data_IF_906378366431
#
_entry.id   IF_906378366431
#
_cell.length_a   1.000
_cell.length_b   1.000
_cell.length_c   1.000
_cell.angle_alpha   90.00
_cell.angle_beta   90.00
_cell.angle_gamma   90.00
#
_symmetry.space_group_name_H-M   'P 1'
#
loop_
_entity.id
_entity.type
_entity.pdbx_description
1 polymer ?
#
# COMPACT_ATOMS: atom_id res chain seq x y z
N UNK A 1 4.72 -3.68 -7.96
CA UNK A 1 4.28 -3.36 -7.06
C UNK A 1 3.44 -2.78 -6.91
N UNK A 2 2.29 -2.86 -7.21
CA UNK A 2 0.67 -2.63 -6.73
C UNK A 2 -0.12 -4.28 -6.52
N UNK A 3 0.27 -4.83 -7.51
CA UNK A 3 -0.09 -6.40 -7.53
C UNK A 3 0.79 -6.91 -6.40
N UNK A 4 1.97 -6.92 -6.35
CA UNK A 4 2.97 -7.51 -5.52
C UNK A 4 2.38 -6.68 -3.78
N UNK A 5 2.01 -5.35 -3.51
CA UNK A 5 1.32 -5.38 -2.15
C UNK A 5 -0.01 -5.78 -2.09
N UNK A 6 -1.20 -6.24 -2.97
CA UNK A 6 -2.19 -7.19 -3.12
C UNK A 6 -1.63 -8.46 -2.63
N UNK A 7 -0.45 -8.88 -3.20
CA UNK A 7 -0.53 -10.31 -2.81
C UNK A 7 0.01 -10.39 -1.52
N UNK A 8 1.22 -9.47 -0.77
CA UNK A 8 1.49 -9.66 0.31
C UNK A 8 0.44 -9.62 1.32
N UNK A 9 -0.51 -8.43 1.06
CA UNK A 9 -1.75 -8.35 2.12
C UNK A 9 -2.66 -9.40 2.27
N UNK A 10 -3.17 -10.57 1.37
CA UNK A 10 -3.52 -11.27 0.33
C UNK A 10 -3.06 -12.64 1.22
N UNK A 11 -1.77 -12.50 1.68
CA UNK A 11 -0.96 -13.50 2.42
C UNK A 11 -1.51 -12.87 3.83
N UNK A 12 -0.86 -12.11 4.30
CA UNK A 12 -1.52 -11.36 5.71
C UNK A 12 -2.55 -11.74 5.90
N UNK A 13 -3.97 -11.51 5.20
CA UNK A 13 -5.54 -11.69 5.40
C UNK A 13 -5.72 -13.60 6.01
N UNK A 14 -4.89 -14.32 4.76
CA UNK A 14 -4.94 -15.41 4.69
C UNK A 14 -3.99 -16.23 6.18
N UNK A 15 -3.40 -15.56 6.63
CA UNK A 15 -2.36 -16.15 7.70
C UNK A 15 -3.29 -15.80 8.74
N UNK A 16 -3.98 -14.57 9.18
CA UNK A 16 -4.46 -13.75 10.25
C UNK A 16 -5.96 -14.91 10.51
N UNK A 17 -6.72 -15.31 9.00
CA UNK A 17 -7.90 -16.10 8.96
C UNK A 17 -7.32 -17.42 9.83
N UNK A 18 -6.34 -17.94 9.18
CA UNK A 18 -5.51 -19.51 9.93
C UNK A 18 -5.52 -19.48 10.85
N UNK A 19 -4.83 -18.07 11.77
CA UNK A 19 -5.04 -18.16 13.21
C UNK A 19 -6.26 -18.08 13.72
N UNK A 20 -7.16 -17.31 13.33
CA UNK A 20 -8.40 -17.09 14.26
C UNK A 20 -9.24 -18.43 14.22
N UNK A 21 -8.85 -19.58 13.12
CA UNK A 21 -10.06 -20.77 12.92
C UNK A 21 -8.47 -21.31 13.88
N UNK A 22 -7.38 -21.13 14.09
CA UNK A 22 -6.52 -22.40 14.94
C UNK A 22 -6.76 -21.81 16.24
N UNK A 23 -6.95 -20.57 16.93
CA UNK A 23 -7.58 -20.09 18.22
C UNK A 23 -8.72 -20.72 18.71
N UNK A 24 -10.16 -21.00 17.86
CA UNK A 24 -10.82 -21.35 17.21
C UNK A 24 -11.00 -22.59 18.03
N UNK A 25 -10.39 -23.98 17.68
CA UNK A 25 -9.95 -24.96 17.76
C UNK A 25 -10.03 -25.36 19.53
N UNK A 26 -8.69 -24.20 20.18
CA UNK A 26 -8.88 -24.34 21.48
C UNK A 26 -9.72 -23.32 22.15
N UNK A 27 -10.68 -23.37 21.76
CA UNK A 27 -11.78 -22.26 22.06
C UNK A 27 -11.92 -20.78 22.84
N UNK A 28 -10.04 -20.59 22.19
CA UNK A 28 -9.91 -18.88 22.63
C UNK A 28 -10.28 -18.11 21.21
N UNK A 29 -11.72 -17.08 21.75
CA UNK A 29 -12.30 -16.36 20.66
C UNK A 29 -11.64 -14.84 21.23
N UNK A 30 -11.38 -13.80 20.36
CA UNK A 30 -11.27 -12.64 21.02
C UNK A 30 -12.36 -11.85 19.88
N UNK A 31 -12.82 -10.88 20.45
CA UNK A 31 -13.99 -10.03 19.45
C UNK A 31 -13.38 -9.49 18.59
N UNK A 32 -12.45 -8.87 18.61
CA UNK A 32 -11.67 -8.71 17.81
C UNK A 32 -11.21 -8.68 16.38
N UNK A 33 -11.37 -10.01 16.47
CA UNK A 33 -10.47 -10.72 15.86
C UNK A 33 -11.48 -11.74 14.69
N UNK A 34 -12.30 -10.87 14.08
CA UNK A 34 -13.20 -11.31 13.27
C UNK A 34 -12.67 -11.41 11.44
N UNK A 35 -13.72 -12.07 10.69
CA UNK A 35 -13.60 -11.65 9.42
C UNK A 35 -13.54 -10.35 9.08
N UNK A 36 -14.39 -9.66 9.57
CA UNK A 36 -14.64 -8.03 9.44
C UNK A 36 -13.09 -7.04 9.43
N UNK A 37 -12.71 -7.85 10.55
CA UNK A 37 -11.24 -6.87 11.31
C UNK A 37 -10.50 -7.52 10.24
N UNK A 38 -9.95 -8.41 9.93
CA UNK A 38 -8.97 -9.26 8.98
C UNK A 38 -9.17 -8.34 7.50
N UNK A 39 -10.03 -8.67 7.14
CA UNK A 39 -10.27 -7.51 5.65
C UNK A 39 -10.13 -6.21 5.56
N UNK A 40 -10.37 -5.72 6.79
CA UNK A 40 -10.04 -4.00 7.14
C UNK A 40 -8.66 -4.05 7.28
N UNK A 41 -7.83 -5.06 7.76
CA UNK A 41 -6.28 -4.84 8.32
C UNK A 41 -5.78 -5.26 6.75
N UNK A 42 -6.13 -5.86 5.73
CA UNK A 42 -5.90 -6.52 4.31
C UNK A 42 -5.98 -4.83 3.65
N UNK A 43 -6.90 -4.35 3.93
CA UNK A 43 -7.42 -3.31 3.50
C UNK A 43 -6.35 -1.89 3.54
N UNK A 44 -6.58 -1.75 4.79
CA UNK A 44 -5.15 -1.03 5.15
C UNK A 44 -3.91 -1.23 5.34
N UNK A 45 -3.49 -2.44 5.01
CA UNK A 45 -2.10 -2.77 4.23
C UNK A 45 -2.08 -2.03 2.91
N UNK A 46 -2.80 -2.28 1.86
CA UNK A 46 -3.22 -2.25 0.35
C UNK A 46 -2.91 -0.47 -0.07
N UNK A 47 -3.72 0.02 0.88
CA UNK A 47 -3.82 1.43 0.87
C UNK A 47 -2.80 2.49 1.36
N UNK A 48 -1.83 1.74 2.36
CA UNK A 48 -0.71 1.89 2.99
C UNK A 48 -0.09 1.69 1.93
N UNK A 49 0.78 0.37 1.42
CA UNK A 49 1.24 0.30 0.24
C UNK A 49 1.34 1.40 -0.99
N UNK A 50 -0.25 1.55 -1.21
CA UNK A 50 -0.57 2.76 -2.51
C UNK A 50 0.19 4.09 -1.79
N UNK A 51 -0.21 4.62 -0.27
CA UNK A 51 0.38 5.91 -0.08
C UNK A 51 2.02 6.00 -0.32
N UNK A 52 2.53 5.04 0.53
CA UNK A 52 3.84 4.66 0.28
C UNK A 52 4.39 4.72 -1.23
N UNK A 53 4.68 4.30 -2.09
CA UNK A 53 4.98 4.10 -3.47
C UNK A 53 3.88 6.12 -3.87
N UNK A 54 3.23 6.23 -3.72
CA UNK A 54 2.43 7.57 -4.38
C UNK A 54 3.26 9.09 -3.96
N UNK A 55 3.76 9.04 -2.38
CA UNK A 55 4.98 9.82 -1.69
C UNK A 55 6.30 9.60 -2.32
N UNK A 56 6.50 8.55 -2.53
CA UNK A 56 7.89 8.15 -2.75
C UNK A 56 8.38 8.97 -4.24
N UNK A 57 7.19 8.61 -5.01
CA UNK A 57 6.81 8.90 -7.01
C UNK A 57 6.72 10.29 -6.62
N UNK A 58 6.10 11.27 -5.78
CA UNK A 58 6.62 12.82 -5.98
C UNK A 58 7.41 13.24 -5.19
N UNK A 59 8.17 12.75 -4.63
CA UNK A 59 9.32 13.00 -3.58
C UNK A 59 10.36 12.85 -4.93
N UNK A 60 10.64 11.75 -5.61
CA UNK A 60 11.47 11.26 -6.21
C UNK A 60 11.46 12.47 -8.09
N UNK A 61 10.23 12.22 -7.99
CA UNK A 61 9.74 13.47 -9.28
C UNK A 61 10.52 14.76 -8.69
N UNK A 62 9.79 15.02 -7.57
CA UNK A 62 10.43 16.70 -7.33
C UNK A 62 11.81 16.92 -6.79
N UNK A 63 12.33 15.91 -6.42
CA UNK A 63 14.02 16.15 -6.20
C UNK A 63 14.97 15.65 -6.66
N UNK A 64 14.84 14.17 -6.75
CA UNK A 64 15.72 13.37 -7.62
C UNK A 64 15.61 13.45 -9.33
N UNK A 65 14.23 13.85 -10.35
CA UNK A 65 14.10 13.80 -11.16
C UNK A 65 15.10 15.06 -12.18
N UNK A 66 16.31 15.04 -12.43
CA UNK A 66 17.08 15.56 -13.39
C UNK A 66 15.87 15.66 -14.46
N UNK A 67 15.47 14.90 -14.90
CA UNK A 67 14.32 15.15 -15.95
C UNK A 67 13.23 16.01 -15.96
N UNK A 68 12.32 16.03 -15.10
CA UNK A 68 11.33 16.64 -14.22
C UNK A 68 11.76 18.44 -14.63
N UNK A 69 13.37 18.36 -13.92
CA UNK A 69 14.01 19.85 -14.24
C UNK A 69 14.20 20.13 -15.91
N UNK A 70 14.54 19.02 -16.37
CA UNK A 70 14.97 19.48 -17.80
C UNK A 70 14.16 20.23 -18.35
N UNK A 71 12.77 18.78 -18.56
CA UNK A 71 11.43 19.47 -18.80
C UNK A 71 10.51 20.41 -18.39
N UNK A 72 10.33 20.74 -17.45
CA UNK A 72 10.12 22.46 -16.93
C UNK A 72 11.02 23.76 -17.59
N UNK A 73 12.26 23.41 -17.76
CA UNK A 73 13.41 24.39 -18.20
C UNK A 73 12.92 24.41 -20.00
N UNK A 74 13.08 23.38 -20.36
CA UNK A 74 12.46 23.32 -22.05
C UNK A 74 10.41 23.94 -22.09
N UNK A 75 9.93 23.35 -21.09
CA UNK A 75 7.86 23.88 -21.34
C UNK A 75 9.00 25.31 -21.32
N UNK A 76 9.66 25.85 -20.78
CA UNK A 76 9.95 27.66 -20.42
C UNK A 76 10.04 28.42 -21.51
N UNK A 77 11.67 27.69 -22.15
CA UNK A 77 12.08 27.76 -23.54
C UNK A 77 10.81 28.28 -24.67
N UNK A 78 9.75 27.74 -24.47
CA UNK A 78 9.15 27.52 -25.23
C UNK A 78 7.97 27.92 -25.21
N UNK A 79 7.49 29.00 -23.70
CA UNK A 79 6.51 29.78 -23.38
C UNK A 79 5.19 29.00 -23.25
N UNK A 80 5.37 27.61 -22.96
CA UNK A 80 4.25 26.44 -22.73
C UNK A 80 3.98 26.57 -21.21
N UNK A 81 4.64 27.55 -20.42
CA UNK A 81 4.87 27.39 -19.04
C UNK A 81 5.53 28.30 -18.41
#
# INVERSE_FOLDING_TARGET
MKEQIKDVATLVGGFLTAVMAFLATLNIRYEWLTEASISAFVTVIIAFGMLVVGVYSVWKNTYVSKKAKKQKRELQKKGLK
#
